data_IF_255134971794
#
_entry.id   IF_255134971794
#
_cell.length_a   1.000
_cell.length_b   1.000
_cell.length_c   1.000
_cell.angle_alpha   90.00
_cell.angle_beta   90.00
_cell.angle_gamma   90.00
#
_symmetry.space_group_name_H-M   'P 1'
#
loop_
_entity.id
_entity.type
_entity.pdbx_description
1 polymer ?
#
# COMPACT_ATOMS: atom_id res chain seq x y z
N UNK A 1 1.96 -16.94 -20.48
CA UNK A 1 2.53 -16.88 -18.78
C UNK A 1 1.66 -16.01 -18.80
N UNK A 2 1.01 -15.89 -17.70
CA UNK A 2 -0.20 -14.55 -17.09
C UNK A 2 0.90 -13.13 -16.30
N UNK A 3 1.12 -12.28 -17.36
CA UNK A 3 2.07 -11.29 -16.26
C UNK A 3 1.28 -10.26 -15.95
N UNK A 4 0.33 -10.80 -15.36
CA UNK A 4 -0.57 -9.94 -14.26
C UNK A 4 -0.34 -10.13 -12.85
N UNK A 5 0.34 -8.96 -12.40
CA UNK A 5 1.02 -9.59 -10.82
C UNK A 5 -0.48 -9.82 -9.43
N UNK A 6 -0.22 -11.15 -9.02
CA UNK A 6 -0.94 -11.34 -8.12
C UNK A 6 -1.24 -10.01 -6.95
N UNK A 7 -1.98 -10.03 -6.26
CA UNK A 7 -2.44 -8.74 -5.11
C UNK A 7 -2.94 -9.40 -3.45
N UNK A 8 -2.25 -9.75 -3.23
CA UNK A 8 -3.13 -10.12 -1.72
C UNK A 8 -2.66 -8.96 -0.82
N UNK A 9 -4.45 -8.78 -0.48
CA UNK A 9 -4.40 -7.53 0.34
C UNK A 9 -4.63 -8.05 1.84
N UNK A 10 -4.10 -7.03 3.34
CA UNK A 10 -3.87 -7.20 4.42
C UNK A 10 -4.47 -5.89 4.85
N UNK A 11 -5.64 -6.24 5.93
CA UNK A 11 -5.61 -5.00 6.55
C UNK A 11 -5.13 -4.93 8.36
N UNK A 12 -4.75 -4.36 9.01
CA UNK A 12 -3.93 -3.68 10.32
C UNK A 12 -5.07 -2.70 10.47
N UNK A 13 -5.58 -2.79 11.45
CA UNK A 13 -6.15 -2.28 12.10
C UNK A 13 -5.26 -1.17 13.37
N UNK A 14 -5.40 0.55 13.61
CA UNK A 14 -4.31 0.77 14.75
C UNK A 14 -5.81 1.30 15.74
N UNK A 15 -5.10 1.71 16.76
CA UNK A 15 -5.83 1.81 18.22
C UNK A 15 -4.68 2.98 18.65
N UNK A 16 -4.86 4.14 19.38
CA UNK A 16 -4.76 4.86 20.67
C UNK A 16 -4.60 3.98 21.93
N UNK A 17 -3.62 4.65 22.67
CA UNK A 17 -3.71 4.17 24.03
C UNK A 17 -5.41 4.98 24.74
N UNK A 18 -5.78 5.90 24.49
CA UNK A 18 -7.04 6.81 24.97
C UNK A 18 -8.27 6.43 24.38
N UNK A 19 -7.82 5.74 23.49
CA UNK A 19 -9.23 5.36 22.84
C UNK A 19 -9.84 3.92 22.90
N UNK A 20 -10.90 3.37 22.80
CA UNK A 20 -11.01 1.61 23.20
C UNK A 20 -10.95 1.26 22.18
N UNK A 21 -10.13 0.05 22.30
CA UNK A 21 -9.09 -1.03 21.56
C UNK A 21 -10.14 -1.45 20.40
N UNK A 22 -11.18 -1.80 21.61
CA UNK A 22 -12.34 -2.61 21.34
C UNK A 22 -13.20 -2.32 19.82
N UNK A 23 -13.15 -0.95 19.94
CA UNK A 23 -14.27 -0.38 19.12
C UNK A 23 -12.92 -0.61 17.36
N UNK A 24 -11.69 -0.29 17.47
CA UNK A 24 -10.72 -0.22 16.51
C UNK A 24 -10.99 -2.07 15.86
N UNK A 25 -11.01 -2.69 16.78
CA UNK A 25 -10.81 -4.35 16.39
C UNK A 25 -12.64 -4.45 15.71
N UNK A 26 -13.02 -3.87 16.64
CA UNK A 26 -14.69 -4.46 16.03
C UNK A 26 -14.84 -3.50 14.75
N UNK A 27 -14.65 -2.12 14.34
CA UNK A 27 -14.94 -1.85 12.77
C UNK A 27 -14.07 -2.72 11.59
N UNK A 28 -12.49 -3.06 12.55
CA UNK A 28 -11.78 -3.61 11.26
C UNK A 28 -12.34 -4.92 10.95
N UNK A 29 -13.39 -5.90 11.83
CA UNK A 29 -14.13 -7.10 11.76
C UNK A 29 -14.92 -7.11 10.74
N UNK A 30 -15.27 -5.34 11.31
CA UNK A 30 -17.19 -5.22 10.28
C UNK A 30 -16.52 -4.46 8.82
N UNK A 31 -15.43 -4.62 8.31
CA UNK A 31 -14.90 -4.13 6.75
C UNK A 31 -14.69 -5.31 6.20
N UNK A 32 -13.87 -6.41 7.07
CA UNK A 32 -13.41 -7.35 6.52
C UNK A 32 -14.70 -8.64 6.09
N UNK A 33 -16.05 -8.48 7.03
CA UNK A 33 -17.15 -9.25 6.73
C UNK A 33 -17.73 -8.19 5.33
N UNK A 34 -17.49 -6.95 5.18
CA UNK A 34 -18.26 -6.49 3.89
C UNK A 34 -17.10 -6.36 2.93
N UNK A 35 -16.14 -6.97 3.09
CA UNK A 35 -15.66 -6.68 1.98
C UNK A 35 -15.58 -8.57 1.43
N UNK A 36 -15.58 -9.41 2.42
CA UNK A 36 -15.85 -10.76 2.12
C UNK A 36 -14.81 -10.97 1.72
N UNK A 37 -14.34 -12.20 0.84
CA UNK A 37 -13.29 -13.33 0.80
C UNK A 37 -12.06 -12.57 -0.08
N UNK A 38 -10.82 -12.66 -0.05
CA UNK A 38 -9.69 -12.25 -0.45
C UNK A 38 -8.89 -10.71 0.34
N UNK A 39 -9.46 -10.64 1.59
CA UNK A 39 -8.50 -9.98 2.37
C UNK A 39 -8.26 -10.43 3.91
N UNK A 40 -7.00 -10.70 3.69
CA UNK A 40 -6.36 -11.26 5.07
C UNK A 40 -6.63 -10.00 5.94
N UNK A 41 -6.74 -10.50 7.35
CA UNK A 41 -6.98 -10.26 8.57
C UNK A 41 -5.98 -10.46 9.43
N UNK A 42 -5.33 -9.48 9.82
CA UNK A 42 -4.17 -9.49 10.67
C UNK A 42 -5.20 -8.99 12.27
N UNK A 43 -4.75 -9.93 12.83
CA UNK A 43 -5.01 -10.25 14.26
C UNK A 43 -4.97 -9.17 15.44
N UNK A 44 -3.77 -8.50 15.03
CA UNK A 44 -2.96 -7.74 16.12
C UNK A 44 -3.65 -6.36 15.44
N UNK A 45 -3.98 -5.64 16.59
CA UNK A 45 -4.65 -4.30 16.76
C UNK A 45 -3.39 -3.36 17.16
N UNK A 46 -2.45 -2.28 16.38
CA UNK A 46 -1.63 -1.62 16.72
C UNK A 46 -1.99 -0.60 17.50
N UNK A 47 -1.05 -0.51 18.83
CA UNK A 47 -0.83 0.83 19.97
C UNK A 47 0.29 1.32 20.17
N UNK A 48 1.35 0.27 19.45
CA UNK A 48 2.60 0.92 19.78
C UNK A 48 3.56 0.32 18.99
N UNK A 49 4.66 0.53 18.52
CA UNK A 49 5.87 -0.01 18.17
C UNK A 49 6.03 -1.59 18.16
N UNK A 50 6.19 -2.21 19.09
CA UNK A 50 6.15 -3.36 19.33
C UNK A 50 5.09 -3.97 18.31
N UNK A 51 3.95 -3.45 18.71
CA UNK A 51 2.31 -4.05 17.85
C UNK A 51 2.75 -4.13 16.40
N UNK A 52 3.54 -3.20 16.12
CA UNK A 52 3.51 -2.78 14.37
C UNK A 52 4.76 -3.74 13.83
N UNK A 53 5.64 -4.19 14.82
CA UNK A 53 6.64 -4.99 14.49
C UNK A 53 6.34 -6.55 14.18
N UNK A 54 5.04 -6.73 15.14
CA UNK A 54 4.53 -7.98 15.14
C UNK A 54 3.44 -8.05 14.51
N UNK A 55 3.02 -7.31 13.83
CA UNK A 55 1.78 -6.56 13.15
C UNK A 55 2.66 -6.99 11.55
N UNK A 56 3.36 -6.46 11.18
CA UNK A 56 4.48 -6.56 9.90
C UNK A 56 4.54 -8.08 9.76
N UNK A 57 5.09 -8.57 10.81
CA UNK A 57 5.75 -9.55 10.53
C UNK A 57 4.38 -10.69 10.36
N UNK A 58 3.43 -10.67 10.91
CA UNK A 58 1.99 -11.52 10.65
C UNK A 58 1.72 -11.01 9.28
N UNK A 59 1.27 -10.17 8.63
CA UNK A 59 1.15 -10.05 7.74
C UNK A 59 2.20 -10.65 6.30
N UNK A 60 3.21 -10.50 7.00
CA UNK A 60 4.56 -10.74 5.95
C UNK A 60 4.40 -12.98 5.75
N UNK A 61 4.14 -13.05 6.63
CA UNK A 61 3.38 -14.12 7.18
C UNK A 61 3.07 -15.53 6.41
N UNK A 62 1.84 -13.92 5.83
CA UNK A 62 0.90 -14.72 5.25
C UNK A 62 0.74 -14.25 4.17
N UNK A 63 1.97 -13.91 3.43
CA UNK A 63 2.01 -13.26 2.07
C UNK A 63 1.55 -12.11 1.62
N UNK A 64 1.17 -11.12 2.16
CA UNK A 64 0.72 -9.88 1.93
C UNK A 64 1.24 -8.83 1.30
N UNK A 65 0.97 -8.36 -0.28
CA UNK A 65 2.01 -7.83 -0.57
C UNK A 65 1.27 -6.21 -1.21
N UNK A 66 -0.05 -6.18 -0.21
CA UNK A 66 -0.22 -4.61 -0.56
C UNK A 66 -1.29 -4.46 0.88
N UNK A 67 -1.01 -3.39 1.93
CA UNK A 67 -1.23 -3.38 2.94
C UNK A 67 -2.63 -2.03 3.13
N UNK A 68 -3.28 -2.37 3.75
CA UNK A 68 -4.34 -1.28 4.48
C UNK A 68 -4.04 -0.95 5.92
N UNK A 69 -3.46 0.10 6.19
CA UNK A 69 -3.84 0.86 7.51
C UNK A 69 -5.08 1.40 7.94
N UNK A 70 -5.97 1.23 8.76
CA UNK A 70 -7.26 0.79 8.85
C UNK A 70 -7.14 2.25 10.07
N UNK A 71 -7.42 3.31 10.43
CA UNK A 71 -7.58 3.91 11.44
C UNK A 71 -9.26 3.82 12.19
N UNK A 72 -9.57 2.91 13.14
CA UNK A 72 -10.61 2.03 13.72
C UNK A 72 -10.41 3.66 15.09
N UNK A 73 -9.80 4.28 15.56
CA UNK A 73 -10.25 5.21 16.15
C UNK A 73 -8.71 6.35 15.94
N UNK A 74 -8.33 6.97 16.72
CA UNK A 74 -7.72 8.04 16.49
C UNK A 74 -6.63 7.91 15.33
N UNK A 75 -5.48 6.19 16.36
CA UNK A 75 -4.25 6.19 16.29
C UNK A 75 -3.49 6.55 16.31
N UNK A 76 -2.21 5.71 16.59
CA UNK A 76 -1.05 5.99 17.34
C UNK A 76 -0.11 6.71 16.35
N UNK A 77 0.50 7.80 15.84
CA UNK A 77 1.14 8.61 14.92
C UNK A 77 2.43 8.22 14.07
N UNK A 78 3.18 7.45 15.38
CA UNK A 78 4.44 6.52 14.63
C UNK A 78 4.46 5.15 14.64
N UNK A 79 3.57 4.79 15.09
CA UNK A 79 3.14 3.34 14.99
C UNK A 79 2.58 3.29 13.33
N UNK A 80 2.07 3.70 12.93
CA UNK A 80 1.08 3.77 12.04
C UNK A 80 1.48 4.32 10.54
N UNK A 81 2.93 5.51 10.69
CA UNK A 81 3.55 5.54 10.09
C UNK A 81 4.95 4.56 10.05
N UNK A 82 5.14 3.84 10.66
CA UNK A 82 6.16 2.94 10.73
C UNK A 82 5.01 1.50 10.06
N UNK A 83 4.22 1.49 10.16
CA UNK A 83 3.71 0.22 9.35
C UNK A 83 4.03 0.33 7.98
N UNK A 84 3.34 1.78 7.10
CA UNK A 84 3.69 1.71 5.55
C UNK A 84 5.14 2.08 5.52
N UNK A 85 6.05 2.64 6.07
CA UNK A 85 7.44 2.56 6.77
C UNK A 85 8.32 1.21 6.02
N UNK A 86 8.17 0.35 6.64
CA UNK A 86 8.00 -1.35 7.65
C UNK A 86 7.77 -1.98 6.15
N UNK A 87 6.77 -1.59 5.62
CA UNK A 87 6.10 -2.57 5.03
C UNK A 87 6.67 -3.23 3.48
N UNK A 88 7.34 -2.26 3.17
CA UNK A 88 7.85 -1.97 1.39
C UNK A 88 7.10 -2.45 0.58
N UNK A 89 5.89 -2.63 1.08
CA UNK A 89 4.64 -2.50 -0.81
C UNK A 89 3.64 -1.65 -0.74
N UNK A 90 2.67 -1.70 -1.38
CA UNK A 90 1.70 -0.64 -1.82
C UNK A 90 0.80 -0.82 -0.54
N UNK A 91 0.55 0.42 0.00
CA UNK A 91 -0.23 0.80 1.26
C UNK A 91 -1.07 1.91 1.10
N UNK A 92 -1.82 1.69 1.51
CA UNK A 92 -3.57 2.74 1.51
C UNK A 92 -3.72 3.08 2.80
N UNK A 93 -4.21 4.10 3.55
CA UNK A 93 -4.30 4.72 4.30
C UNK A 93 -5.86 4.83 4.31
N UNK A 94 -6.97 4.36 5.49
CA UNK A 94 -8.25 4.70 5.30
C UNK A 94 -9.23 4.82 7.22
N UNK A 95 -10.18 5.45 7.16
CA UNK A 95 -10.64 5.69 8.84
C UNK A 95 -11.76 5.12 8.88
N UNK A 96 -11.94 5.12 9.71
CA UNK A 96 -13.55 4.64 10.19
C UNK A 96 -14.91 5.95 10.39
N UNK A 97 -16.27 5.77 9.61
CA UNK A 97 -16.79 6.99 9.98
C UNK A 97 -17.08 6.98 11.34
N UNK A 98 -17.28 7.31 11.88
CA UNK A 98 -18.26 8.17 13.36
C UNK A 98 -19.78 7.70 13.38
N UNK A 99 -20.34 6.54 13.92
CA UNK A 99 -21.85 6.38 14.17
C UNK A 99 -22.62 7.30 14.71
N UNK A 100 -24.30 7.81 14.33
CA UNK A 100 -24.47 8.37 14.56
C UNK A 100 -25.00 9.10 16.27
N UNK A 101 -24.50 10.24 16.69
CA UNK A 101 -24.80 10.61 17.70
C UNK A 101 -24.20 9.84 19.26
N UNK A 102 -23.28 9.07 19.17
CA UNK A 102 -22.65 8.74 20.19
C UNK A 102 -21.15 8.91 20.25
N UNK A 103 -21.20 10.62 20.98
CA UNK A 103 -20.14 11.07 21.29
C UNK A 103 -19.10 11.11 22.46
N UNK A 104 -19.97 9.96 23.64
CA UNK A 104 -19.85 10.24 24.97
C UNK A 104 -18.74 8.57 25.41
N UNK A 105 -20.22 7.28 24.32
CA UNK A 105 -19.53 5.88 25.12
C UNK A 105 -19.12 5.62 23.19
N UNK A 106 -17.62 5.62 23.41
CA UNK A 106 -17.37 4.84 22.11
C UNK A 106 -16.36 5.53 20.95
N UNK A 107 -16.63 6.64 21.40
CA UNK A 107 -15.91 8.27 20.04
C UNK A 107 -14.52 7.73 19.73
N UNK A 108 -14.66 7.46 18.81
CA UNK A 108 -13.38 7.09 17.96
C UNK A 108 -12.45 7.90 17.55
N UNK A 109 -12.94 9.12 17.25
CA UNK A 109 -12.05 10.43 16.50
C UNK A 109 -11.27 10.03 15.19
N UNK A 110 -11.70 8.74 14.51
CA UNK A 110 -10.82 8.33 13.63
C UNK A 110 -10.34 9.67 12.39
N UNK A 111 -11.62 10.05 12.10
CA UNK A 111 -11.11 11.68 11.37
C UNK A 111 -10.09 12.26 11.81
N UNK A 112 -9.89 12.64 12.90
CA UNK A 112 -8.74 13.67 13.35
C UNK A 112 -7.83 12.77 13.78
N UNK A 113 -7.57 11.77 13.87
CA UNK A 113 -6.55 10.83 13.53
C UNK A 113 -6.19 9.93 11.67
N UNK A 114 -7.14 10.56 11.39
CA UNK A 114 -6.68 10.18 9.49
C UNK A 114 -6.24 11.87 9.38
N UNK A 115 -6.61 13.03 9.53
CA UNK A 115 -6.11 13.66 9.27
C UNK A 115 -4.09 13.96 9.77
N UNK A 116 -3.89 13.27 10.99
CA UNK A 116 -2.75 13.24 11.79
C UNK A 116 -1.93 12.85 10.96
N UNK A 117 -2.41 11.47 10.70
CA UNK A 117 -1.82 10.25 9.31
C UNK A 117 -1.34 10.91 8.18
N UNK A 118 -2.04 11.35 7.62
CA UNK A 118 -1.99 12.04 6.00
C UNK A 118 -0.26 13.28 6.58
N UNK A 119 -0.82 13.98 7.46
CA UNK A 119 0.55 14.96 8.18
C UNK A 119 1.95 14.35 8.11
N UNK A 120 1.50 13.19 9.10
CA UNK A 120 2.71 12.67 9.74
C UNK A 120 3.18 11.63 8.41
N UNK A 121 2.91 11.01 7.75
CA UNK A 121 3.42 10.61 6.26
C UNK A 121 3.89 11.86 5.53
N UNK A 122 3.60 12.79 5.30
CA UNK A 122 4.13 13.71 4.69
C UNK A 122 5.17 14.36 4.98
N UNK A 123 5.34 14.44 6.32
CA UNK A 123 6.44 15.28 7.28
C UNK A 123 7.93 13.93 7.25
N UNK A 124 7.26 12.93 7.09
CA UNK A 124 8.71 11.50 7.37
C UNK A 124 8.58 11.00 5.15
N UNK A 125 7.65 11.51 4.53
CA UNK A 125 8.19 11.95 3.23
C UNK A 125 7.81 10.00 2.78
N UNK A 126 6.99 9.53 3.41
CA UNK A 126 6.34 8.32 3.24
C UNK A 126 4.97 8.19 2.18
N UNK A 127 4.68 7.54 1.26
CA UNK A 127 3.61 7.68 0.17
C UNK A 127 2.90 5.98 0.71
N UNK A 128 1.51 6.96 0.77
CA UNK A 128 0.59 5.96 1.05
C UNK A 128 -0.82 5.89 0.22
N UNK A 129 -0.94 5.79 -0.58
CA UNK A 129 -2.71 6.11 -1.01
C UNK A 129 -3.84 6.26 -0.23
N UNK A 130 -3.96 8.00 -0.13
CA UNK A 130 -5.36 8.30 0.54
C UNK A 130 -6.28 8.26 -0.79
N UNK A 131 -7.45 7.49 -0.12
CA UNK A 131 -8.59 7.99 -1.24
C UNK A 131 -9.37 9.83 -1.05
N UNK A 132 -9.85 10.31 -2.03
CA UNK A 132 -10.19 11.77 -1.64
C UNK A 132 -11.02 11.74 -0.24
N UNK A 133 -11.62 10.93 -0.71
CA UNK A 133 -12.69 10.62 0.95
C UNK A 133 -12.33 9.37 1.52
N UNK A 134 -11.35 9.41 2.78
CA UNK A 134 -10.61 7.95 3.06
C UNK A 134 -11.25 7.57 4.46
N UNK A 135 -13.00 8.32 4.66
CA UNK A 135 -13.38 8.33 5.82
C UNK A 135 -14.66 7.15 5.32
N UNK A 136 -14.76 6.27 6.26
CA UNK A 136 -16.46 5.54 5.77
C UNK A 136 -16.83 4.61 6.51
N UNK A 137 -17.97 3.97 6.53
CA UNK A 137 -18.66 3.03 6.80
C UNK A 137 -17.91 1.88 6.33
N UNK A 138 -18.07 0.39 7.10
CA UNK A 138 -17.67 -0.76 6.52
C UNK A 138 -17.78 -0.73 5.04
N UNK A 139 -18.94 -0.47 5.05
CA UNK A 139 -19.33 -1.18 3.18
C UNK A 139 -18.44 0.40 2.44
N UNK A 140 -18.35 1.29 2.38
CA UNK A 140 -17.43 2.07 1.78
C UNK A 140 -16.09 1.97 2.06
N UNK A 141 -15.39 1.60 3.46
CA UNK A 141 -14.22 1.23 3.58
C UNK A 141 -13.82 -0.08 2.69
N UNK A 142 -14.81 -1.17 2.74
CA UNK A 142 -14.30 -2.24 1.69
C UNK A 142 -15.01 -1.65 0.51
N UNK A 143 -15.17 -0.97 -0.48
CA UNK A 143 -15.22 -0.25 -1.36
C UNK A 143 -14.15 0.01 -1.83
N UNK A 144 -13.42 1.44 -1.14
CA UNK A 144 -12.12 1.60 -1.10
C UNK A 144 -11.19 0.62 -1.22
N UNK A 145 -10.72 -0.24 -0.33
CA UNK A 145 -9.95 -1.10 -0.40
C UNK A 145 -9.94 -1.99 -2.45
N UNK A 146 -11.20 -2.39 -2.40
CA UNK A 146 -11.34 -2.70 -4.34
C UNK A 146 -10.77 -1.40 -4.95
N UNK A 147 -10.92 -0.62 -4.87
CA UNK A 147 -10.51 0.16 -5.72
C UNK A 147 -8.86 0.78 -5.58
N UNK A 148 -8.50 0.35 -4.41
CA UNK A 148 -7.04 0.78 -4.30
C UNK A 148 -6.23 -1.04 -5.09
N UNK A 149 -6.90 -2.05 -4.80
CA UNK A 149 -6.13 -3.19 -5.49
C UNK A 149 -5.70 -2.82 -7.20
N UNK A 150 -6.09 -2.56 -8.06
CA UNK A 150 -5.82 -2.08 -9.14
C UNK A 150 -4.58 -1.09 -9.01
N UNK A 151 -4.25 0.08 -8.11
CA UNK A 151 -3.37 0.59 -7.79
C UNK A 151 -2.32 -0.33 -7.70
N UNK A 152 -2.33 -0.74 -6.19
CA UNK A 152 -1.67 -1.59 -5.57
C UNK A 152 -1.25 -2.83 -6.87
N UNK A 153 -1.67 -3.17 -7.79
CA UNK A 153 -1.02 -4.25 -9.06
C UNK A 153 -0.19 -3.42 -9.81
N UNK A 154 -0.80 -2.22 -10.03
CA UNK A 154 0.23 -1.65 -11.12
C UNK A 154 1.52 -1.42 -10.08
N UNK A 155 1.87 -0.74 -8.98
CA UNK A 155 2.96 -0.42 -8.38
C UNK A 155 3.76 -1.89 -8.25
N UNK A 156 2.96 -2.71 -8.15
CA UNK A 156 3.72 -4.17 -7.88
C UNK A 156 4.35 -4.52 -9.07
N UNK A 157 3.62 -4.92 -10.23
CA UNK A 157 4.17 -4.76 -11.63
C UNK A 157 5.12 -3.89 -11.76
N UNK A 158 5.69 -2.33 -11.50
CA UNK A 158 6.78 -1.38 -12.03
C UNK A 158 7.57 -1.50 -11.30
N UNK A 159 7.72 -2.06 -10.24
CA UNK A 159 8.38 -2.89 -9.29
C UNK A 159 9.41 -4.02 -9.70
N UNK A 160 8.59 -4.83 -10.46
CA UNK A 160 9.69 -6.19 -10.92
C UNK A 160 9.65 -5.85 -12.55
N UNK A 161 9.07 -4.80 -13.35
CA UNK A 161 8.99 -4.09 -14.51
C UNK A 161 10.85 -3.90 -14.66
N UNK A 162 11.39 -5.17 -16.04
CA UNK A 162 13.20 -4.39 -17.14
C UNK A 162 12.47 -4.54 -18.13
N UNK A 163 12.97 -3.29 -18.26
CA UNK A 163 12.86 -2.74 -20.28
C UNK A 163 14.13 -3.32 -20.39
N UNK A 164 14.25 -3.90 -21.59
CA UNK A 164 15.22 -4.35 -22.48
C UNK A 164 15.14 -3.45 -23.70
N UNK A 165 16.43 -3.15 -24.14
CA UNK A 165 15.89 -2.23 -25.32
C UNK A 165 17.39 -2.76 -26.38
N UNK A 166 16.98 -2.67 -27.87
CA UNK A 166 17.95 -3.11 -28.69
C UNK A 166 17.90 -2.07 -29.44
N UNK A 167 19.85 -1.43 -30.07
CA UNK A 167 20.00 -0.66 -30.71
C UNK A 167 20.08 0.72 -30.12
N UNK A 168 21.45 1.18 -30.50
CA UNK A 168 22.04 2.44 -29.89
C UNK A 168 20.98 3.45 -30.56
N UNK A 169 20.99 4.83 -30.14
CA UNK A 169 20.45 6.16 -30.54
C UNK A 169 21.23 6.75 -31.63
N UNK A 170 21.46 6.69 -32.50
CA UNK A 170 22.45 7.64 -33.48
C UNK A 170 22.97 8.62 -33.21
N UNK A 171 23.87 8.36 -33.16
CA UNK A 171 25.20 9.43 -32.96
C UNK A 171 24.81 10.40 -31.51
N UNK A 172 24.55 11.87 -31.86
CA UNK A 172 24.23 12.51 -30.62
C UNK A 172 23.07 13.52 -30.86
N UNK A 173 21.84 12.16 -31.03
CA UNK A 173 20.48 12.32 -31.06
C UNK A 173 20.10 11.98 -29.72
N UNK A 174 20.46 13.35 -28.86
CA UNK A 174 20.32 13.26 -27.11
C UNK A 174 18.96 13.72 -27.00
N UNK A 175 18.49 14.11 -28.12
CA UNK A 175 17.00 13.77 -27.74
C UNK A 175 15.73 12.78 -27.09
N UNK A 176 16.21 11.54 -27.79
CA UNK A 176 16.11 10.04 -28.25
C UNK A 176 16.31 9.36 -26.58
N UNK A 177 16.94 10.04 -25.43
CA UNK A 177 17.19 9.48 -24.01
C UNK A 177 16.01 9.44 -23.42
N UNK A 178 15.53 8.19 -23.00
CA UNK A 178 14.76 8.11 -21.95
C UNK A 178 15.03 8.92 -20.42
N UNK A 179 14.41 9.13 -19.65
CA UNK A 179 14.82 9.47 -18.39
C UNK A 179 14.80 8.37 -17.58
N UNK A 180 16.05 7.59 -17.86
CA UNK A 180 16.62 6.61 -17.16
C UNK A 180 16.07 6.95 -15.63
N UNK A 181 16.79 8.32 -15.00
CA UNK A 181 16.32 8.17 -13.25
C UNK A 181 15.12 8.14 -12.97
N UNK A 182 14.23 8.64 -13.63
CA UNK A 182 13.11 8.27 -13.61
C UNK A 182 12.27 7.04 -13.27
N UNK A 183 12.70 6.27 -14.57
CA UNK A 183 12.55 5.00 -14.29
C UNK A 183 12.91 3.57 -12.81
N UNK A 184 14.13 4.29 -12.43
CA UNK A 184 14.42 3.87 -11.46
C UNK A 184 14.17 4.23 -10.33
N UNK A 185 13.96 5.41 -10.29
CA UNK A 185 12.43 5.95 -9.08
C UNK A 185 11.45 4.89 -8.73
N UNK A 186 10.82 4.50 -10.08
CA UNK A 186 9.92 3.66 -10.05
C UNK A 186 10.10 2.56 -10.02
N UNK A 187 11.15 1.89 -9.60
CA UNK A 187 12.05 0.59 -9.44
C UNK A 187 11.76 -0.31 -10.55
N UNK A 188 12.10 0.61 -12.21
CA UNK A 188 12.06 -0.63 -13.08
C UNK A 188 13.18 -0.35 -13.49
N UNK A 189 13.85 -1.77 -13.99
CA UNK A 189 15.20 -1.82 -14.18
C UNK A 189 15.64 -1.48 -15.81
N UNK A 190 16.48 -1.02 -16.50
CA UNK A 190 16.64 -1.16 -17.92
C UNK A 190 17.92 -1.62 -17.75
N UNK A 191 17.66 -2.47 -19.54
CA UNK A 191 19.18 -3.52 -19.72
C UNK A 191 19.37 -2.85 -20.99
N UNK A 192 20.43 -2.26 -21.48
CA UNK A 192 20.47 -1.81 -23.41
C UNK A 192 21.54 -2.82 -24.03
N UNK A 193 21.41 -3.42 -24.95
CA UNK A 193 21.94 -4.43 -25.86
C UNK A 193 21.76 -3.25 -27.34
N UNK A 194 23.06 -4.12 -27.63
CA UNK A 194 23.53 -3.33 -29.51
C UNK A 194 22.24 -4.49 -30.01
N UNK A 195 22.12 -3.87 -31.41
CA UNK A 195 21.43 -4.50 -32.62
C UNK A 195 22.10 -5.73 -33.08
N UNK A 196 23.04 -5.81 -32.68
CA UNK A 196 24.34 -6.78 -32.80
C UNK A 196 24.04 -8.29 -31.89
N UNK A 197 23.34 -8.29 -30.93
CA UNK A 197 23.15 -9.12 -29.52
C UNK A 197 21.87 -9.14 -30.12
N UNK A 198 20.66 -8.69 -30.61
CA UNK A 198 19.91 -9.21 -31.42
C UNK A 198 20.33 -10.05 -32.31
N UNK A 199 20.79 -9.80 -33.80
CA UNK A 199 21.69 -10.68 -34.98
C UNK A 199 21.37 -12.03 -34.51
N UNK A 200 22.71 -12.13 -33.23
CA UNK A 200 23.36 -13.01 -32.35
C UNK A 200 22.20 -14.32 -32.14
N UNK A 201 21.23 -12.84 -31.30
CA UNK A 201 20.59 -14.23 -30.58
C UNK A 201 19.57 -14.85 -31.61
N UNK A 202 19.25 -14.05 -32.73
CA UNK A 202 18.28 -14.56 -33.94
C UNK A 202 18.66 -15.62 -34.39
N UNK A 203 19.84 -15.71 -34.44
CA UNK A 203 20.81 -16.73 -35.80
C UNK A 203 21.02 -17.63 -34.78
N UNK A 204 21.21 -17.39 -33.64
CA UNK A 204 21.22 -19.02 -32.44
C UNK A 204 20.11 -19.82 -32.18
N UNK A 205 18.97 -18.78 -32.06
CA UNK A 205 17.33 -19.66 -32.57
C UNK A 205 16.56 -19.56 -33.47
N UNK A 206 17.01 -19.54 -34.38
CA UNK A 206 16.37 -19.79 -35.71
C UNK A 206 16.66 -21.03 -36.41
#
# INVERSE_FOLDING_TARGET
MNNIPEVKLGIIAVSRDCFPIALSTQRRKNIVAAYGEGLYECPITVENEKDAAAAIADVRAHGVNALVVFLGNFGPETPETLLVKKFHGPAMCIAAAEGDGDMINGRGDAYCGMLNCSYNLGMRHLKAYIPEYPIGTAADCARMIRDFEPIARGIIGLKNLKVITFGPRPQDFFACNAPIKGLYELGVEIEENSELDLLVSYKEHA
#
